data_IF_812740662073
#
_entry.id   IF_812740662073
#
_cell.length_a   1.000
_cell.length_b   1.000
_cell.length_c   1.000
_cell.angle_alpha   90.00
_cell.angle_beta   90.00
_cell.angle_gamma   90.00
#
_symmetry.space_group_name_H-M   'P 1'
#
loop_
_entity.id
_entity.type
_entity.pdbx_description
1 polymer ?
#
# COMPACT_ATOMS: atom_id res chain seq x y z
N UNK A 1 11.05 21.18 -26.41
CA UNK A 1 11.20 21.71 -24.78
C UNK A 1 9.98 21.68 -24.13
N UNK A 2 8.75 22.60 -25.22
CA UNK A 2 7.71 23.18 -24.37
C UNK A 2 7.04 21.68 -24.40
N UNK A 3 6.98 20.60 -24.63
CA UNK A 3 5.83 19.39 -24.81
C UNK A 3 6.32 18.68 -23.27
N UNK A 4 7.68 18.86 -23.02
CA UNK A 4 8.20 18.11 -21.72
C UNK A 4 7.87 18.85 -20.73
N UNK A 5 7.99 20.20 -20.68
CA UNK A 5 7.46 20.99 -19.16
C UNK A 5 5.89 20.77 -18.94
N UNK A 6 5.64 20.29 -20.17
CA UNK A 6 3.52 20.30 -20.72
C UNK A 6 3.50 18.98 -19.53
N UNK A 7 3.87 17.79 -19.80
CA UNK A 7 3.92 16.46 -19.41
C UNK A 7 4.09 16.37 -17.72
N UNK A 8 5.53 17.15 -17.32
CA UNK A 8 5.56 16.69 -16.24
C UNK A 8 4.68 17.39 -15.29
N UNK A 9 3.87 18.79 -15.30
CA UNK A 9 3.42 19.67 -14.93
C UNK A 9 1.69 18.95 -14.79
N UNK A 10 0.95 18.55 -15.99
CA UNK A 10 0.40 17.56 -15.88
C UNK A 10 0.48 16.37 -14.83
N UNK A 11 1.04 15.51 -14.74
CA UNK A 11 1.35 14.23 -14.05
C UNK A 11 1.66 15.15 -12.78
N UNK A 12 2.14 16.36 -12.14
CA UNK A 12 2.50 16.71 -10.91
C UNK A 12 1.30 17.36 -10.66
N UNK A 13 0.21 17.78 -11.42
CA UNK A 13 -1.15 18.17 -11.02
C UNK A 13 -2.00 16.67 -10.65
N UNK A 14 -2.13 15.83 -11.37
CA UNK A 14 -2.54 14.64 -11.21
C UNK A 14 -2.10 13.94 -9.91
N UNK A 15 -0.91 14.30 -9.37
CA UNK A 15 -0.39 13.49 -8.38
C UNK A 15 -1.14 14.09 -6.91
N UNK A 16 -1.56 15.26 -7.57
CA UNK A 16 -1.87 16.17 -6.02
C UNK A 16 -2.64 15.57 -5.09
N UNK A 17 -3.45 14.80 -5.87
CA UNK A 17 -4.65 13.96 -4.60
C UNK A 17 -3.76 13.16 -4.05
N UNK A 18 -2.43 12.18 -4.34
CA UNK A 18 -1.84 11.26 -3.61
C UNK A 18 -1.06 12.02 -2.76
N UNK A 19 0.00 13.17 -3.48
CA UNK A 19 0.48 14.01 -2.39
C UNK A 19 -0.01 14.29 -1.31
N UNK A 20 -1.72 14.65 -1.15
CA UNK A 20 -1.95 15.28 0.09
C UNK A 20 -2.24 14.01 0.98
N UNK A 21 -3.19 12.82 0.27
CA UNK A 21 -2.76 11.87 1.45
C UNK A 21 -1.65 11.02 1.60
N UNK A 22 -0.82 10.90 1.49
CA UNK A 22 0.90 9.93 1.27
C UNK A 22 1.62 10.74 2.28
N UNK A 23 1.61 12.30 2.01
CA UNK A 23 2.51 12.74 3.31
C UNK A 23 1.63 12.49 4.58
N UNK A 24 0.94 12.84 4.64
CA UNK A 24 0.25 12.38 5.85
C UNK A 24 0.37 11.11 6.37
N UNK A 25 -0.18 10.20 5.78
CA UNK A 25 0.15 8.46 6.43
C UNK A 25 0.97 8.38 6.65
N UNK A 26 2.09 8.77 5.23
CA UNK A 26 3.86 8.37 5.77
C UNK A 26 4.42 8.84 6.95
N UNK A 27 3.55 10.32 6.50
CA UNK A 27 4.23 10.96 8.42
C UNK A 27 4.08 10.07 9.77
N UNK A 28 2.58 9.59 9.50
CA UNK A 28 1.78 8.99 10.56
C UNK A 28 2.93 7.72 11.00
N UNK A 29 3.79 6.76 9.80
CA UNK A 29 4.21 5.75 9.55
C UNK A 29 5.26 5.96 10.32
N UNK A 30 5.97 7.04 9.48
CA UNK A 30 7.12 7.20 10.19
C UNK A 30 7.72 7.54 11.78
N UNK A 31 6.72 8.42 12.52
CA UNK A 31 6.39 8.29 13.65
C UNK A 31 6.03 7.62 14.63
N UNK A 32 5.67 5.86 13.93
CA UNK A 32 5.04 4.91 14.46
C UNK A 32 6.77 3.93 14.68
N UNK A 33 7.64 4.09 13.91
CA UNK A 33 8.49 3.58 13.24
C UNK A 33 9.87 3.87 14.20
N UNK A 34 9.67 5.51 15.10
CA UNK A 34 10.28 5.48 15.61
C UNK A 34 9.68 5.53 17.10
N UNK A 35 9.10 5.52 17.54
CA UNK A 35 7.92 4.97 18.70
C UNK A 35 8.49 3.65 19.22
N UNK A 36 8.37 2.43 17.40
CA UNK A 36 8.76 1.42 17.77
C UNK A 36 10.34 1.22 18.24
N UNK A 37 11.59 2.29 18.30
CA UNK A 37 12.51 1.90 18.39
C UNK A 37 13.51 2.20 17.02
N UNK A 38 12.68 2.12 15.84
CA UNK A 38 13.07 2.01 14.92
C UNK A 38 14.12 3.62 14.65
N UNK A 39 15.25 3.70 14.15
CA UNK A 39 15.48 5.71 14.13
C UNK A 39 15.24 5.93 12.38
N UNK A 40 14.78 7.15 12.19
CA UNK A 40 14.33 7.66 10.70
C UNK A 40 14.88 6.98 9.39
N UNK A 41 16.26 6.90 9.22
CA UNK A 41 16.46 5.48 8.01
C UNK A 41 16.07 4.52 8.43
N UNK A 42 15.45 4.07 9.03
CA UNK A 42 14.85 2.39 8.82
C UNK A 42 13.49 2.78 8.22
N UNK A 43 13.13 4.08 7.84
CA UNK A 43 11.68 4.13 7.32
C UNK A 43 11.67 4.72 5.88
N UNK A 44 12.64 5.21 5.57
CA UNK A 44 13.57 5.56 4.25
C UNK A 44 13.71 4.13 3.74
N UNK A 45 14.63 3.33 4.46
CA UNK A 45 14.99 1.88 3.74
C UNK A 45 13.81 1.29 3.43
N UNK A 46 12.75 1.13 4.35
CA UNK A 46 11.57 -0.07 3.83
C UNK A 46 10.68 0.71 2.91
N UNK A 47 10.47 2.18 2.88
CA UNK A 47 9.53 2.95 2.07
C UNK A 47 10.81 2.62 0.41
N UNK A 48 11.76 2.87 0.82
CA UNK A 48 12.83 2.22 -0.79
C UNK A 48 12.63 0.74 -1.15
N UNK A 49 12.60 0.14 -0.38
CA UNK A 49 12.21 -1.30 -0.64
C UNK A 49 11.16 -2.15 -0.41
N UNK A 50 10.11 -1.71 0.59
CA UNK A 50 9.12 -2.73 0.55
C UNK A 50 7.72 -1.67 -0.30
N UNK A 51 7.92 -0.34 0.27
CA UNK A 51 6.77 0.20 -0.60
C UNK A 51 5.26 0.10 -0.96
N UNK A 52 4.56 -0.48 -0.15
CA UNK A 52 3.55 -0.55 0.25
C UNK A 52 2.55 -0.26 1.54
N UNK A 53 2.09 1.17 1.54
CA UNK A 53 1.21 1.29 2.72
C UNK A 53 0.93 0.96 3.85
N UNK A 54 -0.17 -0.44 3.71
CA UNK A 54 -0.51 -0.81 4.31
C UNK A 54 0.58 -1.90 4.94
N UNK A 55 0.63 -2.86 4.08
CA UNK A 55 2.23 -3.83 4.96
C UNK A 55 3.46 -3.01 5.76
N UNK A 56 3.28 -1.81 5.58
CA UNK A 56 4.68 -1.14 6.31
C UNK A 56 4.24 -1.21 7.85
N UNK A 57 2.79 -0.64 7.89
CA UNK A 57 2.34 -0.60 9.36
C UNK A 57 2.23 -1.94 9.43
N UNK A 58 2.08 -2.92 9.04
CA UNK A 58 2.21 -4.24 9.69
C UNK A 58 3.19 -4.50 9.85
N UNK A 59 4.79 -4.25 8.96
CA UNK A 59 5.74 -4.90 9.37
C UNK A 59 5.93 -4.51 10.06
N UNK A 60 5.83 -3.20 11.28
CA UNK A 60 6.52 -2.43 12.48
C UNK A 60 5.72 -3.54 13.21
N UNK A 61 5.00 -3.85 13.17
CA UNK A 61 4.51 -5.12 14.58
C UNK A 61 5.06 -6.30 14.16
N UNK A 62 5.50 -6.71 13.44
CA UNK A 62 6.55 -7.87 12.63
C UNK A 62 7.97 -7.70 13.24
N UNK A 63 8.53 -6.43 12.84
CA UNK A 63 9.61 -6.33 13.62
C UNK A 63 10.03 -5.96 15.24
N UNK A 64 8.94 -5.41 16.20
CA UNK A 64 8.98 -5.33 16.92
C UNK A 64 8.44 -6.79 18.19
N UNK A 65 7.95 -7.65 17.37
CA UNK A 65 7.45 -9.10 18.10
C UNK A 65 8.75 -9.80 17.60
N UNK A 66 9.57 -9.65 16.93
CA UNK A 66 10.57 -10.88 16.50
C UNK A 66 9.80 -11.97 15.82
N UNK A 67 8.65 -11.29 14.69
CA UNK A 67 8.09 -12.15 13.90
C UNK A 67 9.26 -13.52 12.86
N UNK A 68 8.78 -14.85 12.61
CA UNK A 68 9.59 -15.03 11.63
C UNK A 68 9.67 -14.56 10.22
N UNK A 69 10.85 -14.48 9.47
CA UNK A 69 11.18 -14.07 7.67
C UNK A 69 9.47 -15.17 7.17
N UNK A 70 9.67 -16.23 7.44
CA UNK A 70 8.34 -16.61 6.75
C UNK A 70 7.08 -16.22 7.10
N UNK A 71 6.35 -15.94 8.09
CA UNK A 71 5.53 -15.08 8.44
C UNK A 71 5.24 -13.96 7.75
N UNK A 72 6.15 -13.16 7.69
CA UNK A 72 6.63 -11.88 7.38
C UNK A 72 6.36 -12.34 5.84
N UNK A 73 7.26 -13.16 5.09
CA UNK A 73 7.00 -13.35 3.69
C UNK A 73 5.64 -13.67 2.99
N UNK A 74 5.43 -14.77 4.09
CA UNK A 74 3.58 -15.46 3.68
C UNK A 74 2.49 -13.94 3.78
N UNK A 75 2.67 -13.12 4.60
CA UNK A 75 2.01 -12.59 4.94
C UNK A 75 2.15 -11.02 3.78
N UNK A 76 3.48 -10.27 3.34
CA UNK A 76 3.54 -9.79 2.50
C UNK A 76 2.75 -10.17 1.59
N UNK A 77 3.29 -11.28 0.96
CA UNK A 77 2.63 -12.03 -0.37
C UNK A 77 1.19 -11.75 -0.48
N UNK A 78 0.06 -12.39 0.34
CA UNK A 78 -0.94 -12.03 0.48
C UNK A 78 -1.58 -10.98 0.53
N UNK A 79 -1.04 -10.22 1.68
CA UNK A 79 -1.51 -8.54 1.44
C UNK A 79 -1.15 -7.74 0.35
N UNK A 80 -0.09 -8.18 -0.67
CA UNK A 80 0.16 -7.06 -1.81
C UNK A 80 -0.25 -7.76 -2.93
N UNK A 81 -0.74 -9.01 -2.39
CA UNK A 81 -0.84 -9.79 -3.91
C UNK A 81 -1.92 -8.85 -4.90
N UNK A 82 -3.05 -8.41 -4.75
CA UNK A 82 -3.51 -7.09 -5.71
C UNK A 82 -3.14 -6.49 -6.54
N UNK A 83 -1.42 -6.34 -6.04
CA UNK A 83 -0.68 -5.12 -6.82
C UNK A 83 -0.28 -5.99 -7.97
N UNK A 84 -0.30 -6.85 -7.68
CA UNK A 84 0.21 -7.89 -9.01
C UNK A 84 -0.71 -7.55 -9.87
N UNK A 85 -2.02 -8.13 -9.88
CA UNK A 85 -3.20 -7.91 -10.45
C UNK A 85 -3.39 -6.28 -11.23
N UNK A 86 -3.21 -5.12 -10.24
CA UNK A 86 -2.81 -4.30 -11.08
C UNK A 86 -1.88 -3.73 -11.89
N UNK A 87 -0.86 -4.42 -11.65
CA UNK A 87 0.18 -4.20 -12.50
C UNK A 87 -0.16 -4.94 -13.70
N UNK A 88 -0.63 -6.49 -13.68
CA UNK A 88 -0.62 -7.20 -14.93
C UNK A 88 -1.85 -6.27 -15.85
N UNK A 89 -2.95 -5.07 -15.14
CA UNK A 89 -3.59 -5.26 -16.31
C UNK A 89 -2.76 -3.89 -16.92
N UNK A 90 -1.72 -3.38 -16.87
CA UNK A 90 -1.19 -2.22 -17.39
C UNK A 90 0.05 -3.05 -18.42
N UNK A 91 0.42 -4.07 -18.24
CA UNK A 91 1.55 -4.98 -18.54
C UNK A 91 2.14 -4.64 -19.68
N UNK A 92 1.09 -4.52 -21.25
CA UNK A 92 1.24 -3.94 -22.52
C UNK A 92 1.87 -2.79 -22.23
N UNK A 93 1.57 -2.02 -21.96
CA UNK A 93 2.27 -0.55 -21.52
C UNK A 93 3.23 -0.61 -21.19
N UNK A 94 3.42 -1.10 -19.80
CA UNK A 94 4.45 -1.06 -19.19
C UNK A 94 5.59 -2.34 -20.12
N UNK A 95 5.32 -2.83 -21.00
CA UNK A 95 6.63 -3.63 -21.59
C UNK A 95 7.05 -2.62 -22.64
N UNK A 96 6.17 -1.29 -23.17
CA UNK A 96 7.28 -0.94 -23.94
C UNK A 96 7.75 0.32 -23.33
N UNK A 97 7.96 0.46 -21.98
CA UNK A 97 8.35 1.47 -21.11
C UNK A 97 9.74 0.99 -21.18
N UNK A 98 10.71 -0.30 -21.36
CA UNK A 98 12.10 -0.65 -21.30
C UNK A 98 12.30 -1.06 -20.20
N UNK A 99 13.04 -0.49 -19.81
CA UNK A 99 13.89 -0.70 -18.54
C UNK A 99 12.97 -0.27 -16.93
N UNK A 100 12.02 0.74 -17.34
CA UNK A 100 11.25 1.38 -16.55
C UNK A 100 10.06 0.75 -15.99
N UNK A 101 9.86 -0.36 -16.57
CA UNK A 101 8.59 -1.06 -16.22
C UNK A 101 9.15 -1.62 -15.05
N UNK A 102 10.09 -2.14 -14.75
CA UNK A 102 10.64 -2.34 -13.20
C UNK A 102 10.16 -2.01 -12.26
N UNK A 103 10.66 -0.58 -12.34
CA UNK A 103 10.42 0.68 -11.49
C UNK A 103 8.75 0.91 -11.44
N UNK A 104 7.72 1.05 -12.87
CA UNK A 104 6.40 0.60 -12.77
C UNK A 104 5.66 -0.33 -12.13
N UNK A 105 5.93 -1.63 -11.92
CA UNK A 105 5.49 -2.81 -11.46
C UNK A 105 5.79 -2.34 -9.59
N UNK A 106 6.99 -2.26 -9.82
CA UNK A 106 7.36 -1.98 -7.73
C UNK A 106 6.71 -0.73 -7.44
N UNK A 107 5.89 0.17 -8.15
CA UNK A 107 5.61 1.14 -7.61
C UNK A 107 4.07 1.55 -8.08
N UNK A 108 3.56 0.66 -8.47
CA UNK A 108 2.00 0.31 -8.43
C UNK A 108 1.31 0.20 -7.07
N UNK A 109 0.36 1.47 -6.69
CA UNK A 109 -0.30 1.18 -5.37
C UNK A 109 -1.66 1.16 -5.98
N UNK A 110 -2.59 0.85 -5.12
CA UNK A 110 -4.15 1.82 -5.56
C UNK A 110 -4.12 2.92 -5.75
N UNK A 111 -3.60 3.98 -5.67
CA UNK A 111 -4.05 5.60 -5.74
C UNK A 111 -2.74 5.94 -7.60
N UNK A 112 -1.70 4.95 -7.78
CA UNK A 112 -0.99 4.76 -8.69
C UNK A 112 -2.14 4.05 -9.67
N UNK A 113 -2.55 3.18 -9.41
CA UNK A 113 -3.50 2.69 -10.35
C UNK A 113 -4.37 2.80 -10.80
N UNK A 114 -5.54 4.06 -9.92
CA UNK A 114 -6.03 5.11 -10.02
C UNK A 114 -6.31 6.07 -11.21
N UNK A 115 -4.98 6.51 -10.94
CA UNK A 115 -4.73 7.98 -11.86
C UNK A 115 -4.11 7.56 -13.04
N UNK A 116 -3.51 6.16 -13.05
CA UNK A 116 -2.96 5.31 -14.44
C UNK A 116 -4.49 5.65 -15.45
N UNK A 117 -4.76 4.18 -14.15
CA UNK A 117 -6.19 4.36 -15.73
C UNK A 117 -7.05 5.51 -16.31
N UNK A 118 -6.85 6.60 -15.92
CA UNK A 118 -7.04 7.88 -16.39
C UNK A 118 -6.48 8.47 -17.34
N UNK A 119 -5.35 7.78 -17.56
CA UNK A 119 -4.22 7.93 -18.41
C UNK A 119 -4.61 6.67 -19.81
N UNK A 120 -5.02 7.56 -21.32
CA UNK A 120 -5.14 6.88 -22.08
C UNK A 120 -2.95 6.73 -22.83
N UNK A 121 -2.98 5.00 -23.00
CA UNK A 121 -1.86 4.86 -23.64
C UNK A 121 -1.67 5.33 -25.61
N UNK A 122 -1.75 6.60 -25.37
CA UNK A 122 -1.50 6.93 -26.62
C UNK A 122 0.08 7.51 -27.28
N UNK A 123 0.61 7.20 -26.79
CA UNK A 123 1.67 7.46 -27.05
C UNK A 123 2.87 7.72 -25.71
N UNK A 124 4.01 8.15 -25.79
CA UNK A 124 5.58 8.51 -25.68
C UNK A 124 5.23 9.30 -24.08
N UNK A 125 4.40 10.43 -24.59
CA UNK A 125 4.03 11.24 -23.50
C UNK A 125 3.52 10.87 -22.51
N UNK A 126 2.11 9.90 -22.85
CA UNK A 126 1.21 9.05 -22.06
C UNK A 126 2.37 8.60 -20.93
N UNK A 127 3.24 7.40 -21.77
CA UNK A 127 4.01 6.54 -20.71
C UNK A 127 4.87 7.53 -19.71
N UNK A 128 5.42 8.61 -19.90
CA UNK A 128 6.48 9.28 -19.26
C UNK A 128 5.39 10.08 -18.37
N UNK A 129 3.87 10.41 -18.37
CA UNK A 129 3.50 11.11 -17.61
C UNK A 129 2.95 10.01 -16.20
N UNK A 130 2.50 8.76 -16.59
CA UNK A 130 2.10 7.63 -16.06
C UNK A 130 4.17 6.95 -14.81
N UNK A 131 4.65 7.02 -15.50
CA UNK A 131 6.04 6.83 -14.79
C UNK A 131 6.17 8.11 -13.53
N UNK A 132 5.98 9.94 -14.27
CA UNK A 132 6.26 10.63 -13.40
C UNK A 132 5.39 10.81 -12.44
N UNK A 133 3.95 10.26 -12.58
CA UNK A 133 3.07 10.22 -11.45
C UNK A 133 3.48 8.76 -10.08
N UNK A 134 4.08 8.04 -10.97
CA UNK A 134 4.66 7.12 -10.14
C UNK A 134 5.73 7.39 -8.75
N UNK A 135 5.85 8.20 -9.97
CA UNK A 135 7.82 8.89 -9.24
C UNK A 135 7.63 9.80 -8.33
N UNK A 136 6.85 10.63 -8.44
CA UNK A 136 6.33 12.01 -7.32
C UNK A 136 5.65 11.18 -6.32
N UNK A 137 4.85 10.05 -6.26
CA UNK A 137 4.33 9.58 -5.39
C UNK A 137 5.15 8.34 -4.06
N UNK A 138 6.00 8.03 -4.77
CA UNK A 138 7.13 7.45 -4.23
C UNK A 138 7.88 8.43 -3.38
N UNK A 139 8.22 9.78 -4.17
CA UNK A 139 8.88 10.96 -3.35
C UNK A 139 8.29 11.26 -2.07
N UNK A 140 6.95 11.77 -2.52
CA UNK A 140 5.63 11.75 -1.31
C UNK A 140 5.92 11.08 -0.24
N UNK A 141 5.48 9.97 -0.15
CA UNK A 141 5.89 8.47 0.79
C UNK A 141 7.08 8.46 1.33
N UNK A 142 8.24 8.96 0.88
CA UNK A 142 9.49 8.91 1.48
C UNK A 142 9.20 10.03 2.37
N UNK A 143 9.35 11.33 1.50
CA UNK A 143 9.32 12.58 2.62
C UNK A 143 8.32 12.30 3.74
N UNK A 144 7.47 11.90 3.77
CA UNK A 144 6.65 11.89 4.98
C UNK A 144 7.11 10.67 6.22
N UNK A 145 7.79 10.07 5.27
CA UNK A 145 8.24 8.89 6.38
C UNK A 145 9.33 8.91 7.01
N UNK A 146 10.33 10.04 6.61
CA UNK A 146 11.61 10.72 7.02
C UNK A 146 10.93 12.09 7.99
N UNK A 147 9.62 12.85 7.49
CA UNK A 147 9.51 13.85 8.32
C UNK A 147 9.06 13.37 9.50
N UNK A 148 8.16 12.48 9.38
CA UNK A 148 7.70 11.40 9.98
C UNK A 148 8.48 11.32 11.35
N UNK A 149 9.53 10.23 11.44
CA UNK A 149 11.01 9.62 11.76
C UNK A 149 11.39 10.78 12.26
N UNK A 150 11.79 12.03 11.82
CA UNK A 150 12.30 13.01 12.34
C UNK A 150 11.09 14.29 13.47
N UNK A 151 10.31 14.11 13.13
CA UNK A 151 9.04 14.45 13.93
C UNK A 151 9.24 13.77 15.42
N UNK A 152 9.29 12.79 15.18
CA UNK A 152 8.97 11.42 16.28
C UNK A 152 9.88 11.52 16.99
N UNK A 153 11.65 11.70 16.94
CA UNK A 153 12.71 12.18 17.46
C UNK A 153 12.52 13.28 18.06
N UNK A 154 11.56 14.45 18.20
CA UNK A 154 11.37 15.55 18.86
C UNK A 154 10.68 16.00 19.69
N UNK A 155 9.37 15.01 19.86
CA UNK A 155 8.11 15.21 20.42
C UNK A 155 8.77 14.07 21.16
N UNK A 156 8.56 15.03 23.03
CA UNK A 156 9.23 14.10 23.83
C UNK A 156 8.05 13.59 25.31
N UNK A 157 6.64 13.34 24.49
CA UNK A 157 5.60 12.79 24.60
C UNK A 157 5.82 11.59 24.59
N UNK A 158 5.18 10.38 25.06
CA UNK A 158 4.11 9.09 24.46
C UNK A 158 3.34 9.28 23.83
N UNK A 159 3.58 9.72 22.51
CA UNK A 159 2.27 9.58 21.67
C UNK A 159 1.08 8.64 21.68
N UNK A 160 0.75 8.59 23.15
CA UNK A 160 -0.57 8.23 23.43
C UNK A 160 -1.87 8.28 22.46
N UNK A 161 -2.04 7.07 21.59
CA UNK A 161 -3.06 7.37 20.02
C UNK A 161 -2.13 7.26 18.56
N UNK A 162 -0.86 7.05 18.75
CA UNK A 162 -0.36 6.74 17.61
C UNK A 162 -0.73 5.20 17.13
N UNK A 163 -0.75 4.82 18.11
CA UNK A 163 -1.54 2.90 17.47
C UNK A 163 -3.02 3.26 16.93
N UNK A 164 -3.66 4.37 17.60
CA UNK A 164 -4.97 4.39 16.79
C UNK A 164 -4.69 4.89 15.58
N UNK A 165 -4.28 5.39 15.54
CA UNK A 165 -3.66 6.16 13.78
C UNK A 165 -3.84 4.74 12.99
N UNK A 166 -2.75 4.16 13.41
CA UNK A 166 -3.26 2.45 12.42
C UNK A 166 -4.35 1.83 12.36
N UNK A 167 -5.05 1.90 13.24
CA UNK A 167 -6.73 1.24 13.76
C UNK A 167 -7.57 2.34 12.25
N UNK A 168 -7.42 3.44 12.91
CA UNK A 168 -8.35 4.37 11.86
C UNK A 168 -7.66 4.49 10.77
N UNK A 169 -6.86 4.21 10.26
CA UNK A 169 -6.05 3.71 8.99
C UNK A 169 -6.96 2.87 8.07
N UNK A 170 -6.75 1.16 8.64
CA UNK A 170 -7.71 0.36 8.63
C UNK A 170 -9.00 0.23 8.40
N UNK A 171 -9.48 1.06 9.10
CA UNK A 171 -11.32 1.16 9.40
C UNK A 171 -11.56 2.25 8.06
N UNK A 172 -10.63 2.68 7.94
CA UNK A 172 -10.75 4.52 6.46
C UNK A 172 -10.78 3.46 5.06
N UNK A 173 -9.46 2.39 4.86
CA UNK A 173 -9.34 1.83 4.01
C UNK A 173 -10.59 0.33 3.54
N UNK A 174 -10.96 -0.19 5.16
CA UNK A 174 -12.14 -0.94 4.73
C UNK A 174 -13.53 -0.29 4.38
N UNK A 175 -13.85 0.69 4.91
CA UNK A 175 -14.97 1.30 4.18
C UNK A 175 -14.63 2.43 3.01
N UNK A 176 -13.39 2.93 2.85
CA UNK A 176 -13.43 3.19 1.26
C UNK A 176 -13.62 1.60 -0.09
N UNK A 177 -13.04 0.62 0.78
CA UNK A 177 -13.30 -0.73 0.22
C UNK A 177 -14.83 -1.15 -0.16
N UNK A 178 -15.87 -0.97 1.30
CA UNK A 178 -16.95 -1.52 1.26
C UNK A 178 -17.94 -0.77 0.42
N UNK A 179 -17.47 1.11 -0.13
CA UNK A 179 -18.44 1.89 -0.40
C UNK A 179 -17.76 1.23 -2.19
N UNK A 180 -17.02 1.00 -2.64
CA UNK A 180 -16.63 0.89 -4.05
C UNK A 180 -17.21 -0.62 -4.22
N UNK A 181 -17.67 -1.45 -3.61
CA UNK A 181 -17.64 -2.87 -3.48
C UNK A 181 -18.98 -2.99 -4.09
N UNK A 182 -19.33 -3.65 -5.32
CA UNK A 182 -21.16 -4.04 -5.44
C UNK A 182 -21.69 -4.89 -4.85
N UNK A 183 -20.67 -5.91 -4.43
CA UNK A 183 -21.03 -6.97 -3.23
C UNK A 183 -20.38 -7.01 -2.14
N UNK A 184 -20.70 -6.82 -1.01
CA UNK A 184 -20.45 -6.71 0.02
C UNK A 184 -19.95 -8.45 1.02
N UNK A 185 -20.35 -9.02 0.08
CA UNK A 185 -20.42 -10.62 1.14
C UNK A 185 -18.32 -11.00 1.41
N UNK A 186 -17.67 -10.49 0.27
CA UNK A 186 -16.48 -10.74 0.55
C UNK A 186 -15.68 -10.11 1.62
N UNK A 187 -16.20 -8.80 1.81
CA UNK A 187 -16.43 -7.72 3.67
C UNK A 187 -16.38 -9.10 4.55
N UNK A 188 -17.01 -9.23 4.56
CA UNK A 188 -18.29 -9.69 6.07
C UNK A 188 -17.51 -10.91 6.64
N UNK A 189 -17.36 -11.94 4.84
CA UNK A 189 -16.66 -13.07 5.59
C UNK A 189 -14.86 -13.28 5.62
N UNK A 190 -14.52 -11.89 5.32
CA UNK A 190 -13.39 -11.71 5.95
C UNK A 190 -13.17 -11.05 7.27
N UNK A 191 -14.29 -10.41 7.90
CA UNK A 191 -14.24 -10.20 9.07
C UNK A 191 -14.59 -11.19 10.01
N UNK A 192 -15.80 -12.44 9.29
CA UNK A 192 -15.87 -13.08 10.57
C UNK A 192 -14.66 -14.18 10.50
N UNK A 193 -13.81 -14.33 9.42
CA UNK A 193 -12.80 -15.36 9.70
C UNK A 193 -12.08 -14.83 10.59
N UNK A 194 -11.73 -13.23 9.89
CA UNK A 194 -10.61 -13.13 10.96
C UNK A 194 -10.80 -13.04 12.61
N UNK A 195 -12.08 -12.65 12.74
CA UNK A 195 -12.75 -12.95 14.09
C UNK A 195 -12.82 -14.47 15.05
N UNK A 196 -12.78 -15.51 13.87
CA UNK A 196 -13.28 -17.26 14.30
C UNK A 196 -11.48 -17.30 14.32
N UNK A 197 -10.74 -16.98 13.20
CA UNK A 197 -9.11 -17.33 13.60
C UNK A 197 -8.54 -16.48 14.66
N UNK A 198 -8.75 -15.05 15.09
CA UNK A 198 -8.21 -14.62 16.37
C UNK A 198 -9.07 -15.15 17.80
N UNK A 199 -10.03 -16.26 18.06
CA UNK A 199 -10.53 -16.60 18.93
C UNK A 199 -9.72 -18.41 18.57
N UNK A 200 -9.28 -18.71 17.82
CA UNK A 200 -8.84 -20.14 17.95
C UNK A 200 -7.26 -20.05 18.07
N UNK A 201 -6.88 -19.05 17.43
CA UNK A 201 -5.27 -19.07 17.20
C UNK A 201 -4.34 -17.98 18.21
N UNK A 202 -5.49 -16.90 18.62
CA UNK A 202 -5.19 -16.13 19.61
C UNK A 202 -4.25 -14.91 19.69
N UNK A 203 -3.81 -14.49 19.22
CA UNK A 203 -3.41 -12.59 18.85
C UNK A 203 -1.81 -12.98 18.44
N UNK A 204 -1.18 -13.83 18.45
CA UNK A 204 -0.01 -13.78 17.86
C UNK A 204 0.37 -14.88 16.72
N UNK A 205 -1.30 -15.37 16.43
CA UNK A 205 -0.90 -15.81 15.45
C UNK A 205 -1.72 -16.50 14.52
N UNK A 206 -3.20 -15.85 15.01
CA UNK A 206 -4.12 -15.50 13.96
C UNK A 206 -3.90 -15.02 12.73
N UNK A 207 -2.99 -14.18 12.00
CA UNK A 207 -2.71 -13.15 10.78
C UNK A 207 -2.99 -14.35 9.55
N UNK A 208 -1.58 -15.05 9.74
CA UNK A 208 -1.69 -16.20 8.80
C UNK A 208 -2.36 -17.00 8.53
N UNK A 209 -3.22 -17.90 9.32
CA UNK A 209 -4.58 -18.76 9.03
C UNK A 209 -5.58 -17.67 8.38
N UNK A 210 -6.11 -16.76 9.03
CA UNK A 210 -6.56 -15.64 8.58
C UNK A 210 -6.91 -15.44 7.30
N UNK A 211 -5.57 -14.93 6.80
CA UNK A 211 -5.54 -14.74 5.43
C UNK A 211 -5.39 -15.76 4.30
N UNK A 212 -5.09 -16.69 4.77
CA UNK A 212 -4.74 -18.28 4.39
C UNK A 212 -6.13 -18.73 3.93
N UNK A 213 -7.06 -18.77 4.86
CA UNK A 213 -8.56 -18.99 4.57
C UNK A 213 -9.20 -18.05 3.91
N UNK A 214 -9.18 -16.92 4.00
CA UNK A 214 -9.74 -15.75 3.61
C UNK A 214 -9.36 -16.04 2.22
N UNK A 215 -8.29 -15.81 1.16
CA UNK A 215 -7.69 -16.09 0.40
C UNK A 215 -8.40 -17.29 -0.59
N UNK A 216 -8.83 -18.39 0.00
CA UNK A 216 -9.39 -20.05 -0.28
C UNK A 216 -10.40 -19.59 -0.07
N UNK A 217 -11.24 -18.84 0.16
CA UNK A 217 -12.82 -18.67 0.05
C UNK A 217 -13.20 -17.56 -0.55
N UNK A 218 -12.36 -16.41 -1.30
CA UNK A 218 -12.60 -15.53 -2.56
C UNK A 218 -12.43 -16.24 -3.30
N UNK A 219 -10.83 -17.10 -3.13
CA UNK A 219 -10.76 -17.76 -4.84
C UNK A 219 -12.23 -19.21 -5.24
N UNK A 220 -12.53 -19.67 -4.39
CA UNK A 220 -13.70 -19.94 -4.30
C UNK A 220 -14.85 -19.55 -4.90
N UNK A 221 -15.32 -18.52 -4.49
CA UNK A 221 -16.44 -17.58 -4.66
C UNK A 221 -16.37 -16.76 -5.64
N UNK A 222 -15.01 -16.53 -6.13
CA UNK A 222 -14.96 -15.71 -7.58
C UNK A 222 -14.94 -16.87 -8.68
N UNK A 223 -14.53 -18.13 -8.58
CA UNK A 223 -14.85 -19.18 -8.86
C UNK A 223 -15.91 -19.73 -10.01
N UNK A 224 -17.37 -19.67 -8.66
CA UNK A 224 -18.71 -20.02 -9.16
C UNK A 224 -19.04 -18.94 -9.28
N UNK A 225 -18.85 -17.55 -9.48
CA UNK A 225 -19.40 -16.61 -10.51
C UNK A 225 -19.07 -16.34 -11.87
N UNK A 226 -17.89 -17.19 -12.08
CA UNK A 226 -17.44 -17.35 -13.34
C UNK A 226 -18.45 -18.42 -14.15
N UNK A 227 -18.72 -19.23 -13.81
CA UNK A 227 -19.53 -20.45 -13.82
C UNK A 227 -21.29 -19.95 -14.51
N UNK A 228 -21.84 -18.88 -13.88
CA UNK A 228 -23.21 -18.44 -14.21
C UNK A 228 -23.04 -17.14 -14.65
#
# INVERSE_FOLDING_TARGET
MQGVKSVTKQAFMKSIPIMCSYIFVSMAYGMMMENAGFAWYYSLLTSLTVYTGAFQFVLITFLSSGASIVTIAVTALLMNSRQSFYSLSFLETFRKMGRKKLYMIHTMTDETYAVNCTIEDKDENSRKEMFLVAFFSRCYWMFGAVMGGLIGQLIPFELTGIDFCMTALFIIIFIDQWEKADKHFPAVAEVLIAVIALMIFGQRAFMLPALVIVSGVLIFWNSKQQEV
#
